data_IF_426031569995
#
_entry.id   IF_426031569995
#
_cell.length_a   1.000
_cell.length_b   1.000
_cell.length_c   1.000
_cell.angle_alpha   90.00
_cell.angle_beta   90.00
_cell.angle_gamma   90.00
#
_symmetry.space_group_name_H-M   'P 1'
#
loop_
_entity.id
_entity.type
_entity.pdbx_description
1 polymer ?
#
# COMPACT_ATOMS: atom_id res chain seq x y z
N UNK A 1 -48.53 8.71 16.88
CA UNK A 1 -47.56 9.15 17.89
C UNK A 1 -45.92 8.63 17.29
N UNK A 2 -45.52 9.73 17.32
CA UNK A 2 -43.91 8.92 16.36
C UNK A 2 -42.76 9.21 17.42
N UNK A 3 -42.83 8.02 17.31
CA UNK A 3 -42.08 7.08 18.80
C UNK A 3 -40.33 7.55 18.22
N UNK A 4 -40.07 8.97 18.93
CA UNK A 4 -38.32 9.11 18.53
C UNK A 4 -37.44 7.85 19.72
N UNK A 5 -36.84 7.39 18.53
CA UNK A 5 -35.33 6.38 18.87
C UNK A 5 -34.32 7.71 19.42
N UNK A 6 -33.96 7.44 20.92
CA UNK A 6 -32.80 8.01 21.74
C UNK A 6 -31.96 6.98 21.35
N UNK A 7 -30.94 7.00 20.08
CA UNK A 7 -29.31 6.72 20.98
C UNK A 7 -28.86 6.95 21.75
N UNK A 8 -28.97 5.78 22.58
CA UNK A 8 -27.70 5.75 24.07
C UNK A 8 -26.45 6.58 23.49
N UNK A 9 -25.92 7.27 23.40
CA UNK A 9 -24.16 7.72 23.81
C UNK A 9 -23.48 6.55 24.20
N UNK A 10 -22.83 5.80 23.49
CA UNK A 10 -21.67 4.87 23.37
C UNK A 10 -20.27 5.66 24.11
N UNK A 11 -20.36 4.71 25.77
CA UNK A 11 -19.17 5.80 26.46
C UNK A 11 -18.15 5.83 25.41
N UNK A 12 -17.46 7.09 25.41
CA UNK A 12 -16.33 7.48 24.99
C UNK A 12 -15.08 7.21 26.18
N UNK A 13 -14.86 6.14 25.98
CA UNK A 13 -13.34 5.92 26.52
C UNK A 13 -12.37 6.49 26.47
N UNK A 14 -12.53 7.62 27.28
CA UNK A 14 -11.09 8.50 27.55
C UNK A 14 -9.69 7.45 28.25
N UNK A 15 -9.03 7.61 26.61
CA UNK A 15 -7.54 7.40 26.84
C UNK A 15 -6.83 8.58 27.65
N UNK A 16 -6.16 8.13 28.64
CA UNK A 16 -4.90 9.01 29.13
C UNK A 16 -3.58 8.65 28.61
N UNK A 17 -4.01 9.62 27.60
CA UNK A 17 -2.55 9.85 26.73
C UNK A 17 -1.55 10.40 27.39
N UNK A 18 -0.58 9.76 27.43
CA UNK A 18 0.77 10.24 27.54
C UNK A 18 0.50 11.35 26.50
N UNK A 19 0.53 12.58 25.88
CA UNK A 19 0.73 13.31 25.06
C UNK A 19 1.88 13.12 23.90
N UNK A 20 3.00 12.07 24.03
CA UNK A 20 3.78 12.19 23.61
C UNK A 20 3.94 10.26 22.93
N UNK A 21 3.55 10.03 21.46
CA UNK A 21 4.13 8.68 21.22
C UNK A 21 5.19 8.40 20.75
N UNK A 22 5.74 7.49 21.01
CA UNK A 22 7.15 7.10 21.04
C UNK A 22 7.44 6.88 19.64
N UNK A 23 8.74 7.07 19.01
CA UNK A 23 8.91 7.62 17.44
C UNK A 23 8.08 6.82 16.66
N UNK A 24 8.39 5.47 16.80
CA UNK A 24 7.77 4.04 16.22
C UNK A 24 6.54 3.99 16.68
N UNK A 25 5.89 4.53 17.45
CA UNK A 25 4.17 3.83 17.65
C UNK A 25 3.39 4.36 16.28
N UNK A 26 2.59 3.49 15.94
CA UNK A 26 1.77 3.86 14.79
C UNK A 26 0.17 4.69 15.14
N UNK A 27 -0.02 6.06 14.92
CA UNK A 27 -0.86 7.23 15.49
C UNK A 27 -1.82 7.69 14.34
N UNK A 28 -3.04 7.00 14.46
CA UNK A 28 -4.16 7.72 13.48
C UNK A 28 -5.04 8.49 14.22
N UNK A 29 -5.90 9.23 13.37
CA UNK A 29 -7.16 10.28 13.93
C UNK A 29 -8.70 9.47 13.69
N UNK A 30 -8.50 8.76 12.70
CA UNK A 30 -9.94 7.65 11.96
C UNK A 30 -9.46 6.56 11.17
N UNK A 31 -10.09 5.68 11.10
CA UNK A 31 -10.54 4.32 10.46
C UNK A 31 -11.08 4.37 9.96
N UNK A 32 -11.27 3.41 8.57
CA UNK A 32 -11.85 3.31 7.44
C UNK A 32 -13.28 2.51 7.87
N UNK A 33 -13.95 2.02 7.43
CA UNK A 33 -15.58 1.31 7.64
C UNK A 33 -15.61 0.00 8.09
N UNK A 34 -14.26 -0.83 8.20
CA UNK A 34 -13.78 -1.79 9.12
C UNK A 34 -12.85 -1.71 10.14
N UNK A 35 -12.41 -0.86 10.49
CA UNK A 35 -11.63 -0.61 11.76
C UNK A 35 -10.14 -0.58 11.28
N UNK A 36 -10.07 -0.34 10.25
CA UNK A 36 -8.33 -0.13 9.96
C UNK A 36 -7.78 0.73 10.09
N UNK A 37 -6.90 1.20 10.39
CA UNK A 37 -6.37 2.69 10.46
C UNK A 37 -6.24 3.56 9.27
N UNK A 38 -6.81 5.02 9.34
CA UNK A 38 -6.46 5.41 7.80
C UNK A 38 -5.59 6.01 8.25
N UNK A 39 -4.37 6.24 7.02
CA UNK A 39 -3.46 6.91 6.25
C UNK A 39 -2.62 6.99 7.48
N UNK A 40 -2.20 6.25 9.12
CA UNK A 40 -1.99 6.30 10.20
C UNK A 40 -0.06 6.69 9.74
N UNK A 41 0.15 7.39 10.56
CA UNK A 41 2.00 7.93 11.05
C UNK A 41 2.16 7.14 11.99
N UNK A 42 3.90 7.56 11.98
CA UNK A 42 4.69 6.97 12.83
C UNK A 42 4.74 8.16 13.90
N UNK A 43 4.60 7.92 15.20
CA UNK A 43 4.75 8.85 16.57
C UNK A 43 5.96 9.80 16.26
N UNK A 44 6.90 9.73 15.44
CA UNK A 44 8.12 10.52 14.76
C UNK A 44 7.06 11.25 14.04
N UNK A 45 6.14 10.91 13.38
CA UNK A 45 5.76 12.34 12.25
C UNK A 45 4.83 13.40 13.05
N UNK A 46 4.24 12.49 13.67
CA UNK A 46 2.95 13.55 15.04
C UNK A 46 3.96 14.22 15.75
N UNK A 47 5.12 14.13 16.53
CA UNK A 47 5.92 15.42 17.39
C UNK A 47 6.25 16.06 16.06
N UNK A 48 7.76 15.66 15.41
CA UNK A 48 8.21 16.35 14.56
C UNK A 48 7.83 16.14 12.96
N UNK A 49 6.42 17.20 12.32
CA UNK A 49 5.86 16.78 11.04
C UNK A 49 6.56 16.78 10.02
N UNK A 50 7.09 15.68 9.23
CA UNK A 50 7.79 16.38 7.97
C UNK A 50 9.85 14.94 8.85
N UNK A 51 9.54 14.72 9.86
CA UNK A 51 10.72 13.63 9.83
C UNK A 51 10.35 12.55 9.63
N UNK A 52 11.07 11.62 9.21
CA UNK A 52 10.83 10.09 8.90
C UNK A 52 11.75 9.44 9.83
N UNK A 53 11.51 8.73 10.44
CA UNK A 53 12.30 7.43 11.36
C UNK A 53 13.27 6.47 10.78
N UNK A 54 14.65 6.36 11.41
CA UNK A 54 15.66 6.27 10.95
C UNK A 54 14.95 4.75 11.88
N UNK A 55 14.71 3.72 11.41
CA UNK A 55 14.36 2.62 12.34
C UNK A 55 15.72 1.68 13.48
N UNK A 56 16.75 1.50 12.06
CA UNK A 56 18.41 0.98 12.76
C UNK A 56 18.69 2.31 13.98
N UNK A 57 18.28 3.21 13.78
CA UNK A 57 19.05 4.27 14.97
C UNK A 57 18.16 4.54 15.95
N UNK A 58 16.78 4.25 15.69
CA UNK A 58 16.09 4.31 16.86
C UNK A 58 15.98 2.99 17.86
N UNK A 59 15.61 1.88 16.93
CA UNK A 59 15.21 0.70 17.51
C UNK A 59 16.05 -0.13 18.10
N UNK A 60 17.67 -0.16 17.42
CA UNK A 60 18.55 -1.02 17.41
C UNK A 60 19.69 -0.84 18.96
N UNK A 61 19.25 -0.07 19.29
CA UNK A 61 20.16 0.93 20.57
C UNK A 61 20.24 -0.42 21.89
N UNK A 62 21.88 -0.95 22.08
CA UNK A 62 22.45 -1.39 22.95
C UNK A 62 21.93 -0.65 24.48
N UNK A 63 22.27 -1.21 25.42
CA UNK A 63 22.28 -2.88 25.18
C UNK A 63 20.98 -3.86 25.30
N UNK A 64 20.02 -3.11 24.93
CA UNK A 64 18.71 -3.34 24.36
C UNK A 64 18.48 -4.51 23.30
N UNK A 65 18.15 -5.35 23.01
CA UNK A 65 17.75 -5.89 21.96
C UNK A 65 16.85 -4.95 20.81
N UNK A 66 16.96 -5.51 19.44
CA UNK A 66 16.04 -4.88 18.35
C UNK A 66 14.91 -4.27 18.44
N UNK A 67 14.02 -3.21 18.95
CA UNK A 67 12.97 -3.22 19.23
C UNK A 67 11.97 -3.80 20.84
N UNK A 68 13.25 -3.81 21.35
CA UNK A 68 12.86 -4.07 23.16
C UNK A 68 13.08 -3.23 23.63
N UNK A 69 13.49 -1.79 23.15
CA UNK A 69 13.48 -0.65 24.15
C UNK A 69 11.60 0.04 24.17
N UNK A 70 11.00 0.53 25.22
CA UNK A 70 9.86 0.77 24.94
C UNK A 70 10.09 2.67 24.87
N UNK A 71 11.45 3.05 24.31
CA UNK A 71 11.70 4.89 23.48
C UNK A 71 11.63 3.89 22.13
N UNK A 72 11.78 2.94 21.74
CA UNK A 72 11.67 2.99 20.34
C UNK A 72 10.01 2.69 19.92
N UNK A 73 9.45 1.98 20.75
CA UNK A 73 7.65 2.29 20.71
C UNK A 73 6.93 1.39 22.15
N UNK A 74 5.63 1.94 22.11
CA UNK A 74 5.13 1.46 23.72
C UNK A 74 3.91 0.48 22.92
N UNK A 75 3.75 0.27 21.53
CA UNK A 75 2.84 -0.54 21.40
C UNK A 75 3.42 -2.15 21.52
N UNK A 76 2.39 -3.13 20.98
CA UNK A 76 2.31 -4.78 20.85
C UNK A 76 3.07 -4.87 19.82
N UNK A 77 4.32 -5.40 19.65
CA UNK A 77 4.47 -5.98 18.14
C UNK A 77 4.57 -7.34 18.11
N UNK A 78 4.28 -7.36 16.25
CA UNK A 78 3.87 -8.78 15.72
C UNK A 78 5.21 -8.55 15.22
N UNK A 79 6.38 -9.75 15.47
CA UNK A 79 7.65 -9.81 15.25
C UNK A 79 7.51 -11.55 14.40
N UNK A 80 7.49 -11.09 13.01
CA UNK A 80 7.86 -12.36 12.24
C UNK A 80 9.11 -12.43 11.81
N UNK A 81 9.83 -13.36 11.77
CA UNK A 81 10.98 -13.90 11.96
C UNK A 81 11.39 -14.97 10.48
N UNK A 82 12.18 -15.29 10.07
CA UNK A 82 12.27 -16.38 9.11
C UNK A 82 12.69 -17.53 10.52
N UNK A 83 12.11 -19.38 9.72
CA UNK A 83 12.25 -20.39 10.67
C UNK A 83 13.50 -21.04 9.65
N UNK A 84 14.09 -21.98 10.18
CA UNK A 84 14.61 -23.11 9.69
C UNK A 84 16.04 -22.52 8.75
N UNK A 85 15.82 -23.20 8.06
CA UNK A 85 16.84 -23.45 6.47
C UNK A 85 17.01 -21.76 6.21
N UNK A 86 15.34 -21.60 5.85
CA UNK A 86 15.37 -19.79 5.44
C UNK A 86 16.15 -18.75 6.11
N UNK A 87 16.26 -19.16 7.73
CA UNK A 87 16.87 -18.03 8.60
C UNK A 87 18.21 -17.88 8.25
N UNK A 88 18.79 -19.69 8.03
CA UNK A 88 20.62 -19.33 7.20
C UNK A 88 20.87 -18.55 5.93
N UNK A 89 19.53 -18.96 4.97
CA UNK A 89 19.60 -18.09 3.78
C UNK A 89 19.47 -16.61 3.67
N UNK A 90 18.57 -16.01 4.34
CA UNK A 90 18.26 -14.58 4.63
C UNK A 90 19.40 -14.18 5.49
N UNK A 91 20.05 -14.69 6.70
CA UNK A 91 20.86 -14.02 7.19
C UNK A 91 21.82 -13.79 6.34
N UNK A 92 22.25 -14.34 5.33
CA UNK A 92 23.53 -13.93 4.16
C UNK A 92 22.98 -12.63 3.56
N UNK A 93 23.92 -11.59 4.12
CA UNK A 93 24.14 -10.20 3.95
C UNK A 93 22.81 -9.40 4.71
N UNK A 94 22.15 -10.10 5.54
CA UNK A 94 21.31 -9.26 6.01
C UNK A 94 22.12 -8.13 6.65
N UNK A 95 21.16 -6.42 6.05
CA UNK A 95 22.35 -5.46 6.80
C UNK A 95 22.16 -5.04 8.43
N UNK A 96 21.13 -5.97 8.85
CA UNK A 96 20.55 -6.06 10.35
C UNK A 96 20.60 -6.93 11.37
N UNK A 97 20.44 -7.08 12.15
CA UNK A 97 20.56 -7.71 13.42
C UNK A 97 19.11 -8.72 13.58
N UNK A 98 18.35 -8.10 13.36
CA UNK A 98 16.86 -8.54 13.17
C UNK A 98 16.10 -9.12 11.62
N UNK A 99 16.50 -9.82 11.18
CA UNK A 99 15.56 -10.31 9.87
C UNK A 99 14.51 -10.74 9.70
N UNK A 100 13.65 -10.19 8.98
CA UNK A 100 12.13 -10.29 8.69
C UNK A 100 11.40 -9.03 8.75
N UNK A 101 10.13 -8.87 9.46
CA UNK A 101 9.16 -7.97 9.45
C UNK A 101 9.20 -7.78 11.07
N UNK A 102 8.62 -6.09 11.33
CA UNK A 102 7.96 -5.86 12.82
C UNK A 102 6.74 -5.47 12.20
N UNK A 103 5.84 -5.93 12.88
CA UNK A 103 4.57 -5.79 12.44
C UNK A 103 4.15 -4.80 13.69
N UNK A 104 3.03 -3.39 13.07
CA UNK A 104 2.42 -2.63 13.93
C UNK A 104 0.83 -3.02 13.64
N UNK A 105 -0.47 -2.45 14.16
CA UNK A 105 -1.60 -2.19 14.05
C UNK A 105 -2.04 -2.57 12.24
N UNK A 106 -2.88 -2.91 11.26
CA UNK A 106 -3.28 -2.80 10.20
C UNK A 106 -3.46 -1.18 9.90
N UNK A 107 -3.14 -1.07 8.44
CA UNK A 107 -2.95 0.54 7.61
C UNK A 107 -3.41 0.23 6.52
N UNK A 108 -4.13 1.49 6.52
CA UNK A 108 -5.30 2.04 5.05
C UNK A 108 -4.34 2.88 4.76
N UNK A 109 -3.99 2.83 3.40
CA UNK A 109 -3.32 4.42 2.48
C UNK A 109 -4.14 4.20 1.03
N UNK A 110 -4.35 5.47 0.98
CA UNK A 110 -4.58 6.05 -0.41
C UNK A 110 -3.41 6.87 -1.31
N UNK A 111 -3.58 6.30 -2.56
CA UNK A 111 -2.32 7.32 -3.43
C UNK A 111 -1.77 6.76 -4.63
N UNK A 112 -1.05 7.56 -5.01
CA UNK A 112 -0.72 6.68 -6.68
C UNK A 112 0.38 5.26 -6.31
N UNK A 113 -0.25 4.87 -7.34
CA UNK A 113 0.32 3.22 -6.76
C UNK A 113 1.35 3.09 -8.29
N UNK A 114 2.54 1.92 -7.72
CA UNK A 114 3.65 1.89 -8.86
C UNK A 114 3.74 0.45 -8.93
N UNK A 115 4.06 0.38 -10.63
CA UNK A 115 4.29 -1.68 -10.14
C UNK A 115 5.84 -1.48 -9.66
N UNK A 116 6.83 -1.95 -8.93
CA UNK A 116 8.28 -2.49 -8.69
C UNK A 116 8.77 -3.35 -9.40
N UNK A 117 8.40 -4.91 -8.53
CA UNK A 117 8.51 -5.95 -9.41
C UNK A 117 7.95 -7.16 -9.51
N UNK A 118 8.14 -8.64 -9.77
CA UNK A 118 7.45 -9.72 -9.37
C UNK A 118 9.12 -9.89 -9.04
N UNK A 119 9.04 -10.88 -7.77
CA UNK A 119 9.85 -11.53 -7.01
C UNK A 119 10.21 -13.06 -7.73
N UNK A 120 10.69 -13.44 -8.10
CA UNK A 120 11.11 -14.92 -9.08
C UNK A 120 11.21 -15.54 -8.01
N UNK A 121 11.60 -15.89 -6.92
CA UNK A 121 11.70 -16.94 -5.73
C UNK A 121 10.73 -17.67 -4.67
N UNK A 122 9.83 -16.21 -4.23
CA UNK A 122 8.52 -16.73 -3.61
C UNK A 122 7.05 -16.23 -4.30
N UNK A 123 7.48 -15.59 -5.52
CA UNK A 123 6.50 -15.13 -6.59
C UNK A 123 5.79 -14.16 -6.17
N UNK A 124 6.19 -12.86 -5.13
CA UNK A 124 5.33 -12.14 -4.55
C UNK A 124 5.35 -10.78 -6.15
N UNK A 125 4.21 -10.31 -5.68
CA UNK A 125 3.96 -9.13 -6.36
C UNK A 125 4.52 -7.86 -5.64
N UNK A 126 4.95 -7.28 -6.37
CA UNK A 126 5.38 -6.14 -5.42
C UNK A 126 4.99 -4.90 -6.35
N UNK A 127 4.44 -3.78 -5.40
CA UNK A 127 3.96 -2.77 -5.78
C UNK A 127 4.39 -1.43 -4.51
N UNK A 128 4.36 -0.12 -5.39
CA UNK A 128 4.79 1.13 -4.41
C UNK A 128 3.79 1.99 -4.60
N UNK A 129 3.13 2.52 -2.75
CA UNK A 129 2.32 3.63 -3.08
C UNK A 129 2.90 4.55 -2.42
N UNK A 130 2.51 5.57 -3.02
CA UNK A 130 3.06 7.20 -2.31
C UNK A 130 1.83 7.75 -1.44
N UNK A 131 2.08 7.61 -0.16
CA UNK A 131 1.14 7.62 0.67
C UNK A 131 1.01 9.56 0.81
N UNK A 132 -0.21 10.52 0.79
CA UNK A 132 -0.18 11.77 1.64
C UNK A 132 0.69 12.05 2.80
N UNK A 133 0.87 12.99 2.39
CA UNK A 133 2.00 13.69 4.03
C UNK A 133 3.19 12.75 4.12
N UNK A 134 3.77 11.80 3.25
CA UNK A 134 4.65 10.90 3.77
C UNK A 134 4.62 9.74 4.91
N UNK A 135 3.00 9.95 4.93
CA UNK A 135 2.43 8.64 6.25
C UNK A 135 2.85 7.94 6.10
N UNK A 136 3.22 6.87 7.66
CA UNK A 136 4.15 5.85 7.66
C UNK A 136 5.42 5.75 6.56
N UNK A 137 6.22 6.51 6.38
CA UNK A 137 7.24 6.46 5.64
C UNK A 137 7.90 6.31 6.18
N UNK A 138 9.69 5.66 6.43
CA UNK A 138 11.01 5.82 7.08
C UNK A 138 12.08 6.43 5.81
N UNK A 139 13.00 6.69 6.86
CA UNK A 139 14.51 7.35 6.15
C UNK A 139 14.86 6.79 5.35
N UNK A 140 14.43 5.22 4.95
CA UNK A 140 14.96 4.15 4.22
C UNK A 140 14.22 3.98 2.75
N UNK A 141 13.31 4.51 3.02
CA UNK A 141 12.15 4.11 1.55
C UNK A 141 11.31 6.13 1.68
N UNK A 142 12.14 7.11 1.86
CA UNK A 142 11.35 8.29 2.23
C UNK A 142 9.77 8.60 1.12
N UNK A 143 9.82 7.85 -0.18
CA UNK A 143 9.19 8.57 -1.05
C UNK A 143 7.49 7.67 -1.14
N UNK A 144 7.76 6.53 -0.87
CA UNK A 144 6.92 5.39 -0.85
C UNK A 144 7.00 4.40 0.21
N UNK A 145 5.25 3.27 0.45
CA UNK A 145 5.54 2.18 0.92
C UNK A 145 5.66 1.45 -0.32
N UNK A 146 6.12 -0.03 0.29
CA UNK A 146 6.31 -0.85 -0.06
C UNK A 146 4.88 -1.59 0.18
N UNK A 147 4.47 -2.81 -0.95
CA UNK A 147 3.43 -3.32 -0.60
C UNK A 147 3.36 -4.58 -1.76
N UNK A 148 3.68 -5.75 -0.78
CA UNK A 148 4.12 -6.87 -1.31
C UNK A 148 2.38 -8.02 -0.91
N UNK A 149 2.57 -8.85 -1.59
CA UNK A 149 1.45 -10.10 -1.56
C UNK A 149 1.91 -11.57 -2.51
N UNK A 150 1.88 -12.69 -2.14
CA UNK A 150 1.91 -13.49 -3.03
C UNK A 150 0.79 -13.57 -4.41
N UNK A 151 1.53 -13.88 -5.18
CA UNK A 151 0.81 -14.27 -6.89
C UNK A 151 0.08 -15.79 -6.40
N UNK A 152 0.02 -16.34 -6.13
CA UNK A 152 -0.43 -17.60 -5.98
C UNK A 152 -1.71 -17.51 -5.00
N UNK A 153 -1.65 -16.38 -4.15
CA UNK A 153 -2.63 -16.21 -3.00
C UNK A 153 -3.62 -15.34 -3.48
N UNK A 154 -3.15 -14.57 -4.43
CA UNK A 154 -4.10 -13.63 -5.08
C UNK A 154 -4.02 -13.97 -6.49
N UNK A 155 -3.47 -12.98 -7.38
CA UNK A 155 -3.54 -12.65 -8.73
C UNK A 155 -3.80 -13.79 -9.76
N UNK A 156 -3.54 -15.39 -8.93
CA UNK A 156 -3.46 -16.53 -9.54
C UNK A 156 -4.82 -16.82 -9.54
N UNK A 157 -5.51 -16.19 -8.31
CA UNK A 157 -7.07 -16.53 -8.34
C UNK A 157 -8.12 -15.79 -8.90
N UNK A 158 -7.58 -14.36 -9.28
CA UNK A 158 -8.56 -13.73 -9.49
C UNK A 158 -8.90 -14.15 -11.64
N UNK A 159 -10.01 -14.19 -11.94
CA UNK A 159 -10.22 -14.22 -13.44
C UNK A 159 -11.35 -13.11 -14.23
N UNK A 160 -11.41 -12.01 -13.55
CA UNK A 160 -11.58 -11.18 -14.18
C UNK A 160 -10.80 -10.90 -15.28
N UNK A 161 -11.33 -10.18 -16.61
CA UNK A 161 -10.62 -9.67 -17.96
C UNK A 161 -9.14 -8.94 -17.34
N UNK A 162 -9.49 -7.86 -16.29
CA UNK A 162 -7.99 -7.14 -15.84
C UNK A 162 -7.41 -8.14 -14.98
N UNK A 163 -7.34 -8.42 -14.06
CA UNK A 163 -6.75 -9.98 -12.98
C UNK A 163 -5.94 -10.55 -14.31
N UNK A 164 -6.57 -10.95 -15.31
CA UNK A 164 -5.90 -11.84 -16.02
C UNK A 164 -5.16 -11.66 -17.29
N UNK A 165 -5.47 -10.08 -17.17
CA UNK A 165 -4.51 -9.61 -18.16
C UNK A 165 -3.59 -8.82 -17.55
N UNK A 166 -3.29 -8.72 -16.34
CA UNK A 166 -2.46 -8.48 -15.43
C UNK A 166 -1.67 -9.71 -15.03
N UNK A 167 -1.98 -10.63 -14.74
CA UNK A 167 -0.90 -11.96 -14.50
C UNK A 167 -0.11 -12.39 -15.56
N UNK A 168 -0.47 -12.34 -17.07
CA UNK A 168 0.19 -12.53 -17.92
C UNK A 168 0.83 -11.37 -18.08
N UNK A 169 1.02 -10.63 -18.06
CA UNK A 169 1.48 -8.78 -18.35
C UNK A 169 3.08 -9.65 -18.05
N UNK A 170 4.12 -9.15 -18.74
CA UNK A 170 5.42 -8.83 -18.29
C UNK A 170 5.90 -7.94 -17.63
N UNK A 171 6.92 -7.24 -16.95
CA UNK A 171 6.94 -6.21 -16.06
C UNK A 171 6.85 -4.56 -16.82
N UNK A 172 6.99 -4.47 -18.27
CA UNK A 172 6.64 -3.22 -19.05
C UNK A 172 5.04 -3.62 -18.93
N UNK A 173 4.63 -4.56 -18.99
CA UNK A 173 3.03 -4.37 -19.31
C UNK A 173 2.58 -4.10 -18.24
N UNK A 174 2.59 -4.73 -17.05
CA UNK A 174 1.94 -4.42 -16.09
C UNK A 174 2.26 -2.93 -15.09
N UNK A 175 3.68 -1.98 -16.03
CA UNK A 175 3.74 -1.15 -15.39
C UNK A 175 2.61 -0.21 -15.92
N UNK A 176 2.71 -0.46 -17.42
CA UNK A 176 1.78 0.29 -18.14
C UNK A 176 -0.01 0.40 -17.46
N UNK A 177 -0.47 -0.96 -16.55
CA UNK A 177 -1.94 -1.06 -15.99
C UNK A 177 -1.73 -0.51 -15.11
N UNK A 178 -1.33 0.50 -14.21
CA UNK A 178 -0.78 0.05 -12.79
C UNK A 178 0.30 1.54 -12.69
N UNK A 179 0.84 1.80 -13.15
CA UNK A 179 2.05 3.18 -12.54
C UNK A 179 1.01 4.59 -12.46
N UNK A 180 1.03 4.83 -11.28
CA UNK A 180 0.34 6.46 -11.50
C UNK A 180 -1.05 6.34 -11.16
N UNK A 181 -1.90 5.24 -11.54
CA UNK A 181 -3.39 5.14 -11.22
C UNK A 181 -3.47 5.91 -8.96
N UNK A 182 -4.78 5.82 -9.00
CA UNK A 182 -5.44 6.06 -7.72
C UNK A 182 -5.45 4.86 -7.30
N UNK A 183 -4.99 4.54 -6.16
CA UNK A 183 -5.26 3.34 -5.51
C UNK A 183 -5.43 3.62 -3.88
N UNK A 184 -6.41 2.08 -3.56
CA UNK A 184 -6.41 2.19 -1.90
C UNK A 184 -5.35 0.89 -2.02
N UNK A 185 -4.40 0.79 -0.46
CA UNK A 185 -4.03 -0.62 -0.30
C UNK A 185 -3.86 -0.82 1.53
N UNK A 186 -4.38 -1.92 1.88
CA UNK A 186 -4.51 -2.29 3.21
C UNK A 186 -3.84 -3.62 3.75
N UNK A 187 -3.13 -3.43 4.78
CA UNK A 187 -2.27 -4.47 5.38
C UNK A 187 -1.85 -4.42 6.59
N UNK A 188 -1.10 -5.06 7.23
CA UNK A 188 0.04 -4.25 8.33
C UNK A 188 1.00 -3.64 8.06
N UNK A 189 0.60 -2.57 8.54
CA UNK A 189 2.08 -1.59 8.93
C UNK A 189 2.62 -2.25 9.52
N UNK A 190 4.15 -2.39 8.59
CA UNK A 190 4.94 -2.84 9.35
C UNK A 190 6.31 -2.28 8.11
N UNK A 191 8.11 -2.68 8.93
CA UNK A 191 9.27 -2.38 8.72
C UNK A 191 9.86 -4.01 8.29
N UNK A 192 10.07 -3.94 6.95
CA UNK A 192 10.98 -4.64 6.41
C UNK A 192 12.41 -4.73 7.02
N UNK A 193 12.60 -5.03 7.71
CA UNK A 193 14.20 -5.35 8.19
C UNK A 193 15.70 -6.17 7.53
N UNK A 194 15.02 -7.03 6.74
CA UNK A 194 15.82 -7.86 6.12
C UNK A 194 16.21 -6.71 5.23
N UNK A 195 15.41 -5.88 4.52
CA UNK A 195 15.70 -5.00 3.33
C UNK A 195 15.69 -3.58 4.22
N UNK A 196 16.72 -3.55 5.47
CA UNK A 196 16.87 -1.82 5.58
C UNK A 196 15.76 -1.30 6.70
N UNK A 197 15.00 -2.30 6.96
CA UNK A 197 14.20 -1.94 7.71
C UNK A 197 13.17 -0.67 7.09
N UNK A 198 12.66 -1.04 6.00
CA UNK A 198 12.00 0.01 5.19
C UNK A 198 10.42 0.01 5.23
N UNK A 199 9.75 0.59 5.40
CA UNK A 199 8.14 0.98 5.38
C UNK A 199 7.29 -0.17 4.29
N UNK A 200 6.62 -0.99 5.06
CA UNK A 200 6.41 -1.98 4.03
C UNK A 200 4.53 -2.03 4.38
N UNK A 201 4.02 -2.64 3.48
CA UNK A 201 2.09 -2.99 3.74
C UNK A 201 2.92 -5.12 3.30
N UNK A 202 3.26 -5.71 4.48
CA UNK A 202 3.44 -7.03 4.06
C UNK A 202 2.38 -7.80 5.02
N UNK A 203 1.33 -9.31 4.64
CA UNK A 203 0.59 -8.85 3.56
C UNK A 203 0.01 -7.81 3.55
N UNK A 204 -0.11 -7.45 2.02
CA UNK A 204 -1.17 -6.83 1.60
C UNK A 204 -2.95 -7.46 1.39
N UNK A 205 -3.85 -7.28 2.23
CA UNK A 205 -5.20 -7.90 1.83
C UNK A 205 -5.82 -7.19 1.22
N UNK A 206 -5.85 -5.81 1.22
CA UNK A 206 -6.51 -5.13 0.13
C UNK A 206 -6.15 -4.24 -1.05
N UNK A 207 -6.22 -4.31 -2.13
CA UNK A 207 -5.91 -3.33 -3.25
C UNK A 207 -6.45 -3.18 -3.63
N UNK A 208 -7.11 -2.10 -4.18
CA UNK A 208 -8.64 -1.70 -4.92
C UNK A 208 -7.46 -0.44 -5.86
N UNK A 209 -7.25 -1.00 -7.03
CA UNK A 209 -6.88 0.10 -8.09
C UNK A 209 -8.02 0.99 -9.34
N UNK A 210 -8.11 2.22 -9.06
CA UNK A 210 -8.53 2.87 -10.08
C UNK A 210 -8.46 2.89 -11.85
N UNK A 211 -9.26 1.98 -12.19
CA UNK A 211 -8.36 1.80 -13.57
C UNK A 211 -9.04 2.39 -14.67
N UNK A 212 -9.91 3.03 -14.89
CA UNK A 212 -11.17 3.56 -15.71
C UNK A 212 -11.73 4.99 -14.82
N UNK A 213 -11.53 6.07 -14.98
CA UNK A 213 -11.91 7.01 -14.83
C UNK A 213 -13.01 7.60 -15.18
N UNK A 214 -14.53 6.79 -15.75
CA UNK A 214 -15.49 7.87 -16.48
C UNK A 214 -16.90 7.76 -15.57
N UNK A 215 -17.55 8.70 -15.32
CA UNK A 215 -18.57 8.79 -14.44
C UNK A 215 -19.71 8.07 -15.02
N UNK A 216 -19.78 7.75 -16.41
CA UNK A 216 -20.68 7.08 -16.57
C UNK A 216 -20.55 5.82 -16.68
N UNK A 217 -19.24 4.96 -16.33
CA UNK A 217 -18.92 3.12 -16.30
C UNK A 217 -17.46 3.61 -15.46
N UNK A 218 -16.92 3.99 -14.13
CA UNK A 218 -16.44 4.38 -13.08
C UNK A 218 -15.82 2.72 -12.59
N UNK A 219 -14.35 2.55 -12.52
CA UNK A 219 -14.10 0.93 -12.66
C UNK A 219 -13.03 0.65 -12.11
N UNK A 220 -12.98 0.00 -10.76
CA UNK A 220 -11.59 -0.95 -10.18
C UNK A 220 -11.33 -1.97 -10.14
N UNK A 221 -9.64 -1.93 -10.27
CA UNK A 221 -9.94 -3.49 -10.27
C UNK A 221 -9.41 -3.56 -8.99
N UNK A 222 -10.09 -4.90 -7.79
CA UNK A 222 -10.18 -5.25 -6.51
C UNK A 222 -9.73 -6.30 -6.16
N UNK A 223 -8.35 -7.09 -5.23
CA UNK A 223 -8.77 -7.75 -4.11
C UNK A 223 -8.78 -7.49 -3.02
N UNK A 224 -9.59 -8.56 -2.25
CA UNK A 224 -9.44 -8.64 -0.93
C UNK A 224 -9.37 -10.23 -0.62
N UNK A 225 -8.82 -10.12 1.10
CA UNK A 225 -8.46 -11.25 1.49
C UNK A 225 -8.30 -11.34 2.94
N UNK A 226 -8.77 -12.02 3.59
CA UNK A 226 -8.87 -12.08 5.35
C UNK A 226 -7.79 -13.07 6.00
N UNK A 227 -7.08 -12.63 4.87
CA UNK A 227 -5.45 -13.74 5.51
C UNK A 227 -4.70 -13.40 4.27
N UNK A 228 -3.21 -14.19 4.40
CA UNK A 228 -2.38 -14.05 3.54
C UNK A 228 -1.09 -14.58 4.46
N UNK A 229 -0.06 -14.53 3.76
CA UNK A 229 1.19 -14.79 4.66
C UNK A 229 2.66 -13.52 4.29
N UNK A 230 3.27 -13.17 5.21
CA UNK A 230 4.28 -12.54 5.21
C UNK A 230 5.50 -12.96 4.08
N UNK A 231 5.36 -13.49 3.19
CA UNK A 231 5.82 -14.18 1.95
C UNK A 231 7.39 -14.86 2.58
N UNK A 232 8.35 -14.91 2.05
CA UNK A 232 9.69 -15.40 2.14
C UNK A 232 10.57 -14.14 2.69
N UNK A 233 11.42 -14.11 4.08
CA UNK A 233 11.33 -15.38 4.88
C UNK A 233 10.15 -15.93 5.74
N UNK A 234 9.03 -15.34 5.99
CA UNK A 234 7.75 -15.80 6.94
C UNK A 234 7.72 -16.83 6.82
N UNK A 235 7.64 -17.38 8.23
CA UNK A 235 7.00 -18.63 8.56
C UNK A 235 5.59 -19.24 8.46
N UNK A 236 5.27 -18.17 9.27
CA UNK A 236 4.24 -17.86 9.54
C UNK A 236 2.55 -17.18 8.75
N UNK A 237 1.72 -17.75 8.39
CA UNK A 237 0.57 -17.10 8.31
C UNK A 237 0.28 -16.08 10.02
N UNK A 238 0.15 -15.02 9.82
CA UNK A 238 0.01 -14.58 10.80
C UNK A 238 -1.10 -14.51 11.04
N UNK A 239 -2.14 -14.47 12.71
CA UNK A 239 -3.12 -15.14 12.87
C UNK A 239 -4.37 -14.50 12.44
N UNK A 240 -4.98 -14.72 12.24
CA UNK A 240 -6.49 -14.02 11.09
C UNK A 240 -6.80 -12.75 11.95
N UNK A 241 -6.36 -11.99 11.14
CA UNK A 241 -7.09 -10.55 11.51
C UNK A 241 -8.45 -11.09 11.44
N UNK A 242 -9.31 -10.74 12.80
CA UNK A 242 -10.93 -11.15 12.89
C UNK A 242 -11.00 -9.76 13.46
N UNK A 243 -12.39 -8.93 12.83
CA UNK A 243 -12.95 -7.87 13.34
C UNK A 243 -13.52 -7.76 14.47
N UNK A 244 -13.57 -8.93 14.96
CA UNK A 244 -13.79 -9.37 16.55
C UNK A 244 -12.90 -9.17 17.70
N UNK A 245 -11.66 -8.95 16.76
CA UNK A 245 -10.70 -9.09 18.17
C UNK A 245 -10.82 -7.39 18.78
N UNK A 246 -11.00 -7.25 19.64
CA UNK A 246 -11.78 -5.93 20.50
C UNK A 246 -10.54 -5.46 19.81
N UNK A 247 -10.35 -3.45 19.64
CA UNK A 247 -9.80 -2.81 19.52
C UNK A 247 -8.98 -2.54 20.71
N UNK A 248 -9.24 -3.14 21.71
CA UNK A 248 -8.21 -2.78 23.07
C UNK A 248 -7.25 -4.02 23.50
N UNK A 249 -7.34 -4.58 22.44
CA UNK A 249 -5.62 -6.08 22.63
C UNK A 249 -4.62 -5.87 21.78
N UNK A 250 -4.90 -4.48 20.94
CA UNK A 250 -3.95 -3.23 20.45
C UNK A 250 -3.88 -2.32 21.14
N UNK A 251 -3.43 -1.18 21.68
CA UNK A 251 -3.12 -0.18 22.45
C UNK A 251 -3.40 0.99 21.62
N UNK A 252 -4.94 1.63 21.06
CA UNK A 252 -5.08 2.31 20.48
C UNK A 252 -5.21 4.07 20.79
N UNK A 253 -3.89 4.24 20.34
CA UNK A 253 -4.02 5.71 21.03
C UNK A 253 -5.12 6.64 19.84
N UNK A 254 -6.26 7.07 20.30
CA UNK A 254 -7.02 8.26 19.71
C UNK A 254 -5.87 9.27 19.31
N UNK A 255 -5.99 10.12 18.60
CA UNK A 255 -5.51 11.37 19.10
C UNK A 255 -6.49 12.27 19.33
N UNK A 256 -6.62 13.12 20.51
CA UNK A 256 -8.07 14.00 20.88
C UNK A 256 -7.88 15.10 19.56
N UNK A 257 -8.95 15.35 19.35
CA UNK A 257 -9.53 16.23 17.71
C UNK A 257 -8.77 17.46 18.97
N UNK A 258 -8.37 18.12 17.81
CA UNK A 258 -7.58 19.60 18.18
C UNK A 258 -8.58 20.98 18.26
N UNK A 259 -8.63 21.08 19.77
CA UNK A 259 -10.08 22.19 20.00
C UNK A 259 -10.44 23.19 18.88
N UNK A 260 -11.85 22.86 19.04
CA UNK A 260 -12.89 23.84 18.27
C UNK A 260 -13.14 24.45 18.35
N UNK A 261 -12.43 25.87 17.29
CA UNK A 261 -12.62 27.18 16.61
C UNK A 261 -13.67 27.34 16.21
N UNK A 262 -14.65 27.87 16.97
CA UNK A 262 -16.36 28.37 16.57
C UNK A 262 -15.93 28.90 15.14
N UNK A 263 -16.37 28.50 14.07
CA UNK A 263 -17.01 28.71 12.94
C UNK A 263 -18.25 29.02 12.92
N UNK A 264 -18.78 30.69 12.71
CA UNK A 264 -20.08 30.96 12.57
C UNK A 264 -20.55 29.92 11.09
N UNK A 265 -22.02 29.60 11.04
CA UNK A 265 -22.50 29.11 9.52
C UNK A 265 -22.91 30.42 9.42
N UNK A 266 -22.22 30.29 7.61
CA UNK A 266 -22.58 31.25 6.60
C UNK A 266 -23.75 29.89 5.51
N UNK A 267 -24.98 30.54 5.51
CA UNK A 267 -25.99 30.12 4.69
C UNK A 267 -25.60 29.74 3.40
N UNK A 268 -26.33 28.77 3.03
CA UNK A 268 -25.52 28.68 1.20
C UNK A 268 -27.24 29.25 0.48
N UNK A 269 -27.68 30.02 -0.71
CA UNK A 269 -29.13 29.42 -1.28
C UNK A 269 -28.96 28.64 -1.86
N UNK A 270 -30.37 28.81 -2.14
CA UNK A 270 -30.91 27.43 -2.86
C UNK A 270 -30.51 26.40 -3.81
N UNK A 271 -31.09 25.55 -4.69
CA UNK A 271 -30.86 24.75 -5.55
C UNK A 271 -32.24 25.13 -6.45
N UNK A 272 -31.65 24.95 -7.95
CA UNK A 272 -32.77 25.58 -8.97
C UNK A 272 -33.45 23.50 -9.59
N UNK A 273 -34.13 23.50 -10.14
CA UNK A 273 -34.71 21.92 -10.25
C UNK A 273 -34.44 22.03 -11.59
N UNK A 274 -34.05 20.69 -11.88
CA UNK A 274 -34.26 20.34 -13.67
C UNK A 274 -35.21 18.87 -13.42
N UNK A 275 -36.26 19.24 -14.39
CA UNK A 275 -37.12 18.23 -14.29
C UNK A 275 -36.72 17.36 -15.47
N UNK A 276 -37.70 15.90 -14.82
CA UNK A 276 -36.85 14.93 -16.30
C UNK A 276 -37.75 15.02 -17.71
N UNK A 277 -37.37 15.10 -18.47
CA UNK A 277 -37.93 14.32 -19.68
C UNK A 277 -37.37 12.65 -20.01
N UNK A 278 -38.80 11.84 -20.40
CA UNK A 278 -38.76 11.03 -20.75
C UNK A 278 -40.24 10.12 -21.29
N UNK A 279 -40.12 9.60 -22.21
CA UNK A 279 -39.42 9.12 -23.06
C UNK A 279 -40.14 8.53 -24.57
N UNK A 280 -39.59 8.48 -25.89
CA UNK A 280 -40.11 7.60 -26.98
C UNK A 280 -39.58 6.82 -27.87
N UNK A 281 -40.33 5.61 -28.11
CA UNK A 281 -40.97 4.90 -28.69
C UNK A 281 -39.35 4.10 -29.56
N UNK A 282 -38.66 2.90 -29.24
CA UNK A 282 -39.29 1.65 -29.67
C UNK A 282 -39.00 1.49 -31.50
N UNK A 283 -38.53 0.62 -32.01
CA UNK A 283 -37.69 -0.28 -32.71
C UNK A 283 -37.27 -1.28 -32.65
N UNK A 284 -38.09 -2.66 -33.03
CA UNK A 284 -38.11 -4.16 -33.01
C UNK A 284 -36.94 -4.01 -34.20
N UNK A 285 -36.20 -5.28 -33.83
CA UNK A 285 -35.29 -5.94 -34.87
C UNK A 285 -34.65 -7.31 -34.19
N UNK A 286 -35.23 -8.43 -34.78
CA UNK A 286 -34.58 -9.85 -34.73
C UNK A 286 -33.57 -10.30 -35.66
N UNK A 287 -32.36 -10.69 -35.51
CA UNK A 287 -32.39 -11.53 -36.50
C UNK A 287 -30.69 -12.69 -36.09
N UNK A 288 -31.00 -13.87 -36.04
CA UNK A 288 -30.45 -15.32 -35.37
C UNK A 288 -28.75 -15.11 -36.05
N UNK A 289 -28.26 -15.77 -34.94
CA UNK A 289 -27.26 -17.06 -35.26
C UNK A 289 -26.31 -17.04 -36.18
N UNK A 290 -25.04 -17.38 -36.28
CA UNK A 290 -23.90 -18.60 -36.61
C UNK A 290 -23.46 -17.65 -37.78
N UNK A 291 -21.56 -18.09 -37.93
CA UNK A 291 -20.93 -18.20 -38.77
C UNK A 291 -19.52 -17.70 -38.64
N UNK A 292 -18.27 -19.10 -38.27
CA UNK A 292 -17.36 -19.34 -38.25
C UNK A 292 -16.62 -19.22 -39.47
N UNK A 293 -15.72 -18.35 -39.82
CA UNK A 293 -15.10 -18.34 -40.98
C UNK A 293 -13.82 -18.08 -40.37
N UNK A 294 -12.56 -18.87 -40.58
CA UNK A 294 -11.20 -18.71 -40.98
C UNK A 294 -10.71 -18.18 -42.37
N UNK A 295 -10.05 -17.21 -42.05
CA UNK A 295 -9.32 -17.09 -43.70
C UNK A 295 -7.92 -16.62 -42.76
N UNK A 296 -6.89 -17.18 -43.41
CA UNK A 296 -5.28 -17.37 -43.69
C UNK A 296 -5.55 -15.82 -44.53
N UNK A 297 -4.78 -15.30 -43.90
CA UNK A 297 -3.90 -14.63 -45.22
C UNK A 297 -2.09 -14.12 -44.88
N UNK A 298 -1.69 -13.67 -45.66
CA UNK A 298 -0.07 -14.18 -45.74
C UNK A 298 1.19 -13.16 -45.05
N UNK A 299 2.20 -13.87 -45.20
CA UNK A 299 3.65 -13.13 -44.82
C UNK A 299 3.89 -11.91 -45.41
N UNK A 300 4.14 -10.74 -44.77
CA UNK A 300 4.65 -9.28 -44.85
C UNK A 300 6.96 -9.83 -44.87
N UNK A 301 6.71 -8.95 -46.25
CA UNK A 301 7.96 -9.09 -46.36
C UNK A 301 9.11 -8.52 -45.31
N UNK A 302 10.58 -8.61 -45.47
CA UNK A 302 11.61 -8.08 -45.10
C UNK A 302 11.98 -7.16 -44.57
N UNK A 303 12.00 -6.37 -43.68
CA UNK A 303 12.92 -5.07 -43.58
C UNK A 303 13.77 -5.14 -43.17
N UNK A 304 15.01 -4.58 -44.33
CA UNK A 304 16.37 -4.46 -44.29
C UNK A 304 17.10 -3.91 -43.30
N UNK A 305 18.13 -4.27 -42.34
CA UNK A 305 19.20 -3.74 -41.43
C UNK A 305 19.95 -2.59 -42.26
N UNK A 306 19.81 -1.54 -42.27
CA UNK A 306 20.92 -0.31 -42.91
C UNK A 306 22.03 -0.41 -41.31
N UNK A 307 22.92 -0.67 -41.51
CA UNK A 307 24.39 -0.69 -40.81
C UNK A 307 25.17 0.72 -41.08
N UNK A 308 24.39 1.42 -40.06
CA UNK A 308 25.38 2.71 -40.19
C UNK A 308 26.54 3.39 -38.68
N UNK A 309 26.96 2.97 -39.26
CA UNK A 309 28.81 3.46 -38.56
C UNK A 309 29.06 4.29 -37.72
N UNK A 310 29.06 4.57 -36.32
CA UNK A 310 29.60 5.31 -35.06
C UNK A 310 31.12 5.24 -34.66
N UNK A 311 31.99 6.13 -35.54
CA UNK A 311 33.10 6.65 -35.16
C UNK A 311 33.20 6.67 -33.43
N UNK A 312 34.60 6.54 -32.82
CA UNK A 312 34.53 6.83 -31.61
C UNK A 312 35.45 8.22 -31.43
N UNK A 313 35.23 9.51 -30.79
CA UNK A 313 36.22 10.32 -30.61
C UNK A 313 36.08 11.05 -29.28
N UNK A 314 36.06 11.80 -28.10
CA UNK A 314 37.58 11.50 -27.96
C UNK A 314 38.18 12.22 -26.75
N UNK A 315 39.41 11.62 -26.48
CA UNK A 315 39.75 11.97 -24.56
C UNK A 315 40.13 13.45 -24.43
N UNK A 316 39.40 14.23 -23.60
CA UNK A 316 40.18 15.07 -23.19
C UNK A 316 40.90 14.97 -22.15
N UNK A 317 42.24 15.45 -21.71
CA UNK A 317 43.09 14.95 -20.99
C UNK A 317 42.77 16.23 -20.09
N UNK A 318 42.39 16.01 -18.58
CA UNK A 318 42.35 17.08 -17.69
C UNK A 318 43.55 17.25 -17.12
N UNK A 319 44.31 18.48 -16.44
CA UNK A 319 45.23 18.71 -16.03
C UNK A 319 45.09 19.19 -14.80
N UNK A 320 45.80 18.72 -13.88
CA UNK A 320 46.27 18.58 -12.21
C UNK A 320 47.03 20.17 -12.11
N UNK A 321 46.95 20.91 -11.41
CA UNK A 321 47.73 22.14 -10.76
C UNK A 321 48.34 21.54 -9.98
N UNK A 322 49.91 22.78 -9.90
CA UNK A 322 50.80 22.31 -9.07
C UNK A 322 50.58 22.84 -7.73
N UNK A 323 50.66 22.87 -6.79
CA UNK A 323 50.91 23.84 -4.96
C UNK A 323 52.18 24.97 -5.17
N UNK A 324 51.57 25.71 -4.44
CA UNK A 324 52.52 26.90 -4.24
C UNK A 324 53.40 26.64 -3.10
#
# INVERSE_FOLDING_TARGET
>A
MIATLLFAGAPTLAATADDNPAPMDLVWDATDVNGVALNPKWGLQVTDPGALPDVPQLCFVQPDGPFDSSLCSTQALGIDRPAGLRRLICSIGSPTSLPGHVNWYPGTFAGPIYWDSLSFVDRDDNVRLIPPEQNALTANNPDNIKGEFDSRETTSHFATPWWSTFRRARNPKKKRLIDGKPAIISGYTSVDCEHHCVSELHPTWVLAIHVQDDPDDDVWAVFMRNWGNEGFPGARAPPRWSSTTPPGSWPTRRASPAGGGTRRARRSPSRSRCRPRRPARASTESCTCAGAARRSDPPSPAAGNDHRRHRPGGKSREAKPRPS
#
